data_IF_167240788345
#
_entry.id   IF_167240788345
#
_cell.length_a   1.000
_cell.length_b   1.000
_cell.length_c   1.000
_cell.angle_alpha   90.00
_cell.angle_beta   90.00
_cell.angle_gamma   90.00
#
_symmetry.space_group_name_H-M   'P 1'
#
loop_
_entity.id
_entity.type
_entity.pdbx_description
1 polymer ?
#
# COMPACT_ATOMS: atom_id res chain seq x y z
N UNK A 1 -14.82 6.03 -10.53
CA UNK A 1 -13.95 5.05 -10.38
C UNK A 1 -14.26 3.93 -10.58
N UNK A 2 -15.42 3.70 -8.65
CA UNK A 2 -15.77 2.22 -8.71
C UNK A 2 -16.81 2.00 -9.87
N UNK A 3 -17.58 2.45 -10.63
CA UNK A 3 -18.45 2.20 -11.74
C UNK A 3 -17.75 1.85 -12.89
N UNK A 4 -16.49 2.10 -13.14
CA UNK A 4 -15.83 2.05 -13.94
C UNK A 4 -14.97 0.41 -14.12
N UNK A 5 -14.67 0.12 -12.69
CA UNK A 5 -13.84 -0.83 -12.63
C UNK A 5 -14.85 -2.20 -12.70
N UNK A 6 -16.65 -2.15 -11.99
CA UNK A 6 -17.43 -2.98 -12.24
C UNK A 6 -17.47 -3.58 -13.39
N UNK A 7 -17.43 -2.37 -14.54
CA UNK A 7 -17.74 -2.84 -15.99
C UNK A 7 -16.54 -3.58 -16.54
N UNK A 8 -15.48 -3.71 -15.99
CA UNK A 8 -14.49 -4.48 -16.46
C UNK A 8 -14.39 -5.80 -15.43
N UNK A 9 -14.56 -5.85 -14.32
CA UNK A 9 -14.58 -6.92 -13.27
C UNK A 9 -15.84 -6.86 -12.67
N UNK A 10 -16.83 -7.77 -12.80
CA UNK A 10 -18.29 -7.25 -12.07
C UNK A 10 -18.02 -7.71 -10.82
N UNK A 11 -16.92 -9.47 -10.43
CA UNK A 11 -17.16 -9.54 -8.84
C UNK A 11 -16.14 -8.97 -7.99
N UNK A 12 -15.60 -7.55 -8.43
CA UNK A 12 -14.45 -7.52 -7.67
C UNK A 12 -14.85 -6.40 -6.58
N UNK A 13 -16.36 -5.94 -6.53
CA UNK A 13 -16.57 -5.40 -4.96
C UNK A 13 -16.60 -6.04 -4.28
N UNK A 14 -17.13 -8.03 -4.35
CA UNK A 14 -17.43 -8.80 -3.68
C UNK A 14 -16.08 -8.96 -3.12
N UNK A 15 -14.88 -9.26 -3.73
CA UNK A 15 -13.79 -9.98 -3.58
C UNK A 15 -12.91 -9.10 -2.96
N UNK A 16 -12.93 -7.73 -3.17
CA UNK A 16 -12.36 -6.87 -2.45
C UNK A 16 -12.83 -5.93 -1.50
N UNK A 17 -12.98 -5.92 0.10
CA UNK A 17 -13.37 -5.30 0.91
C UNK A 17 -12.11 -4.31 1.25
N UNK A 18 -12.50 -3.07 0.87
CA UNK A 18 -11.84 -1.71 0.54
C UNK A 18 -12.38 -0.97 1.87
N UNK A 19 -12.05 -0.91 3.10
CA UNK A 19 -11.76 0.31 4.35
C UNK A 19 -11.61 1.21 4.05
N UNK A 20 -12.21 2.27 3.73
CA UNK A 20 -11.00 3.33 3.54
C UNK A 20 -11.26 4.20 4.98
N UNK A 21 -9.59 4.55 5.26
CA UNK A 21 -8.99 4.57 6.82
C UNK A 21 -10.10 6.37 6.93
N UNK A 22 -11.04 6.19 7.86
CA UNK A 22 -11.22 7.95 7.88
C UNK A 22 -10.15 9.06 7.96
N UNK A 23 -10.16 9.82 7.18
CA UNK A 23 -9.09 10.76 6.71
C UNK A 23 -9.92 11.84 6.89
N UNK A 24 -9.65 13.00 7.94
CA UNK A 24 -9.93 14.02 8.97
C UNK A 24 -10.38 14.72 7.52
N UNK A 25 -11.69 15.46 7.73
CA UNK A 25 -11.84 16.59 6.62
C UNK A 25 -11.15 17.90 6.85
N UNK A 26 -11.72 18.76 6.31
CA UNK A 26 -10.95 20.30 6.68
C UNK A 26 -12.03 20.93 7.93
N UNK A 27 -13.21 20.47 8.33
CA UNK A 27 -13.82 21.13 9.09
C UNK A 27 -13.84 20.09 10.87
N UNK A 28 -13.42 18.58 10.35
CA UNK A 28 -12.71 17.99 11.51
C UNK A 28 -11.62 18.30 11.81
N UNK A 29 -10.84 18.69 11.37
CA UNK A 29 -9.35 19.40 11.70
C UNK A 29 -9.50 20.74 12.25
N UNK A 30 -10.08 21.59 11.54
CA UNK A 30 -10.55 22.97 12.69
C UNK A 30 -11.05 22.62 14.09
N UNK A 31 -12.35 22.12 13.98
CA UNK A 31 -12.39 21.46 15.31
C UNK A 31 -11.49 20.95 16.37
N UNK A 32 -10.53 20.24 15.80
CA UNK A 32 -9.17 19.60 16.49
C UNK A 32 -8.22 20.91 16.71
N UNK A 33 -8.53 21.97 16.27
CA UNK A 33 -7.10 22.89 16.17
C UNK A 33 -6.35 22.64 15.52
N UNK A 34 -6.22 21.32 14.54
CA UNK A 34 -5.14 21.01 13.59
C UNK A 34 -5.27 22.06 12.55
N UNK A 35 -3.93 22.12 12.37
CA UNK A 35 -3.71 22.99 10.99
C UNK A 35 -2.74 21.97 9.78
N UNK A 36 -3.09 21.92 8.57
CA UNK A 36 -2.12 21.26 7.53
C UNK A 36 -2.20 19.80 7.46
N UNK A 37 -1.12 19.19 6.89
CA UNK A 37 -1.66 17.29 6.98
C UNK A 37 -1.37 16.76 8.56
N UNK A 38 -2.15 16.09 8.49
CA UNK A 38 -2.32 14.97 9.84
C UNK A 38 -2.39 13.94 9.05
N UNK A 39 -1.34 13.04 9.93
CA UNK A 39 -0.60 11.74 9.07
C UNK A 39 -2.18 11.11 10.40
N UNK A 40 -2.48 9.83 9.08
CA UNK A 40 -2.96 8.52 9.87
C UNK A 40 -2.43 7.86 10.28
N UNK A 41 -3.14 7.18 11.62
CA UNK A 41 -2.46 6.56 12.73
C UNK A 41 -1.55 5.01 11.81
N UNK A 42 -2.58 4.59 10.91
CA UNK A 42 -1.55 3.36 9.83
C UNK A 42 -0.51 3.98 8.66
N UNK A 43 -0.52 5.10 8.55
CA UNK A 43 -0.14 5.61 7.29
C UNK A 43 1.48 4.67 7.55
N UNK A 44 2.08 5.18 8.08
CA UNK A 44 3.77 4.21 8.56
C UNK A 44 3.64 3.30 8.05
N UNK A 45 2.53 2.14 8.18
CA UNK A 45 2.81 0.74 7.88
C UNK A 45 3.05 1.03 6.20
N UNK A 46 2.01 1.11 5.61
CA UNK A 46 2.41 2.06 3.97
C UNK A 46 3.96 2.32 3.77
N UNK A 47 3.96 3.20 4.47
CA UNK A 47 5.64 3.95 4.27
C UNK A 47 6.62 3.35 4.55
N UNK A 48 6.55 2.04 5.84
CA UNK A 48 8.04 1.36 6.11
C UNK A 48 7.77 0.26 4.74
N UNK A 49 6.79 -0.15 4.28
CA UNK A 49 6.38 -1.25 3.56
C UNK A 49 7.29 -0.85 2.13
N UNK A 50 6.61 0.67 1.38
CA UNK A 50 7.62 1.23 0.39
C UNK A 50 9.30 1.20 0.63
N UNK A 51 9.07 1.78 1.76
CA UNK A 51 11.06 2.00 1.92
C UNK A 51 11.54 0.40 2.28
N UNK A 52 10.80 -0.49 2.36
CA UNK A 52 11.86 -1.81 1.93
C UNK A 52 11.88 -2.25 0.79
N UNK A 53 10.62 -2.16 -0.03
CA UNK A 53 10.27 -2.50 -1.56
C UNK A 53 11.32 -1.22 -2.24
N UNK A 54 11.62 -0.36 -2.14
CA UNK A 54 12.27 0.73 -3.04
C UNK A 54 13.75 0.10 -2.85
N UNK A 55 14.21 -0.31 -1.82
CA UNK A 55 15.55 -0.86 -1.67
C UNK A 55 15.74 -2.12 -2.60
N UNK A 56 14.99 -2.61 -2.97
CA UNK A 56 15.22 -3.91 -4.03
C UNK A 56 14.99 -3.25 -5.34
N UNK A 57 15.63 -3.11 -6.34
CA UNK A 57 15.96 -2.28 -7.35
C UNK A 57 15.19 -2.58 -8.21
N UNK A 58 14.49 -4.06 -8.78
CA UNK A 58 13.63 -4.84 -9.43
C UNK A 58 12.50 -4.48 -9.19
N UNK A 59 12.35 -3.99 -8.10
CA UNK A 59 10.37 -3.56 -7.53
C UNK A 59 10.20 -2.52 -7.92
N UNK A 60 10.86 -1.96 -9.17
CA UNK A 60 10.71 -0.20 -9.37
C UNK A 60 8.68 -0.50 -10.46
N UNK A 61 8.56 0.45 -10.79
CA UNK A 61 7.20 0.33 -11.53
C UNK A 61 6.96 -0.05 -12.84
N UNK A 62 6.43 -1.09 -12.93
CA UNK A 62 6.16 -1.96 -14.03
C UNK A 62 7.41 -2.46 -14.99
N UNK A 63 8.50 -3.05 -13.80
CA UNK A 63 9.28 -3.51 -14.41
C UNK A 63 9.19 -4.99 -14.88
N UNK A 64 8.57 -5.19 -14.02
CA UNK A 64 7.96 -7.28 -14.17
C UNK A 64 6.84 -7.27 -15.35
N UNK A 65 7.12 -8.01 -16.19
CA UNK A 65 6.16 -8.31 -17.91
C UNK A 65 4.22 -9.21 -17.15
N UNK A 66 4.95 -9.90 -16.51
CA UNK A 66 3.66 -10.39 -15.37
C UNK A 66 3.54 -10.07 -13.98
N UNK A 67 1.84 -10.47 -13.41
CA UNK A 67 1.59 -10.31 -12.45
C UNK A 67 2.47 -11.64 -11.18
N UNK A 68 2.54 -12.83 -11.45
CA UNK A 68 3.05 -13.84 -11.22
C UNK A 68 4.54 -13.59 -11.24
N UNK A 69 5.48 -12.67 -12.14
CA UNK A 69 6.90 -12.63 -11.31
C UNK A 69 7.10 -11.23 -10.82
N UNK A 70 5.85 -10.10 -10.75
CA UNK A 70 5.98 -9.03 -9.62
C UNK A 70 5.78 -9.80 -8.55
N UNK A 71 5.15 -10.95 -8.04
CA UNK A 71 4.85 -11.19 -6.91
C UNK A 71 5.66 -11.99 -6.12
N UNK A 72 6.25 -12.92 -7.01
CA UNK A 72 7.78 -13.44 -6.27
C UNK A 72 8.48 -12.79 -6.26
N UNK A 73 9.06 -11.47 -6.97
CA UNK A 73 9.64 -10.45 -6.66
C UNK A 73 9.40 -10.09 -5.45
N UNK A 74 8.54 -9.53 -5.43
CA UNK A 74 7.72 -9.04 -3.70
C UNK A 74 8.34 -10.43 -2.90
N UNK A 75 7.47 -11.34 -2.84
CA UNK A 75 8.15 -12.07 -1.60
C UNK A 75 9.72 -12.58 -1.80
N UNK A 76 10.41 -12.37 -2.27
CA UNK A 76 11.65 -12.10 -2.17
C UNK A 76 11.94 -11.63 -1.50
N UNK A 77 11.96 -10.25 -1.71
CA UNK A 77 12.22 -8.99 -1.23
C UNK A 77 12.00 -9.33 0.34
N UNK A 78 10.79 -9.58 0.94
CA UNK A 78 10.31 -9.56 2.61
C UNK A 78 11.35 -11.38 2.79
N UNK A 79 11.26 -11.98 2.27
CA UNK A 79 12.40 -13.31 2.91
C UNK A 79 13.44 -12.62 3.19
N UNK A 80 14.18 -11.67 2.15
CA UNK A 80 15.43 -11.56 2.20
C UNK A 80 15.52 -10.11 3.56
N UNK A 81 14.50 -9.71 3.73
CA UNK A 81 14.39 -8.66 5.08
C UNK A 81 14.10 -9.69 6.40
N UNK A 82 13.75 -10.92 5.96
CA UNK A 82 13.42 -11.56 7.38
C UNK A 82 14.82 -12.36 7.59
N UNK A 83 15.34 -13.09 6.34
CA UNK A 83 16.95 -13.38 6.36
C UNK A 83 17.78 -12.65 7.37
N UNK A 84 17.76 -11.60 6.87
CA UNK A 84 18.70 -10.17 7.91
C UNK A 84 18.12 -10.17 8.75
N UNK A 85 17.14 -10.22 9.42
CA UNK A 85 16.59 -9.96 10.79
C UNK A 85 16.84 -11.18 11.60
N UNK A 86 17.39 -12.37 11.14
CA UNK A 86 17.58 -13.77 12.10
C UNK A 86 18.71 -14.27 11.49
N UNK A 87 19.96 -13.10 10.76
CA UNK A 87 21.14 -13.96 10.65
C UNK A 87 21.72 -12.42 12.03
N UNK A 88 21.26 -11.65 12.60
CA UNK A 88 21.61 -10.18 13.65
C UNK A 88 21.81 -11.25 14.82
#
# INVERSE_FOLDING_TARGET
>A
MQTALEQVYPEIMTKLQFEVSAKPSKAEKAVQGKSGFVPVAVRWVIERFNAWVERCKNLVKNFEWTLEHARTKLNLCFIRLMVKRLAT
#
